data_IF_822058667719
#
_entry.id   IF_822058667719
#
_cell.length_a   1.000
_cell.length_b   1.000
_cell.length_c   1.000
_cell.angle_alpha   90.00
_cell.angle_beta   90.00
_cell.angle_gamma   90.00
#
_symmetry.space_group_name_H-M   'P 1'
#
loop_
_entity.id
_entity.type
_entity.pdbx_description
1 polymer ?
#
# COMPACT_ATOMS: atom_id res chain seq x y z
N UNK A 1 1.59 1.04 -15.99
CA UNK A 1 0.35 1.17 -15.91
C UNK A 1 0.10 1.69 -16.93
N UNK A 2 -0.10 3.47 -16.19
CA UNK A 2 -0.44 4.56 -17.37
C UNK A 2 0.63 4.48 -18.55
N UNK A 3 1.51 4.38 -18.99
CA UNK A 3 1.93 3.70 -20.44
C UNK A 3 1.08 2.91 -21.29
N UNK A 4 1.04 1.73 -20.52
CA UNK A 4 0.31 0.52 -21.21
C UNK A 4 -1.36 1.00 -21.42
N UNK A 5 -1.63 1.38 -20.80
CA UNK A 5 -3.51 2.04 -20.98
C UNK A 5 -3.45 3.05 -22.17
N UNK A 6 -2.35 4.11 -21.98
CA UNK A 6 -2.49 5.33 -23.05
C UNK A 6 -1.68 5.00 -24.16
N UNK A 7 -0.75 4.25 -24.07
CA UNK A 7 -0.01 3.88 -25.42
C UNK A 7 -0.49 2.72 -26.66
N UNK A 8 -0.87 1.88 -25.50
CA UNK A 8 -0.85 0.09 -26.12
C UNK A 8 -2.23 0.09 -25.77
N UNK A 9 -2.92 1.31 -25.25
CA UNK A 9 -4.71 0.34 -25.97
C UNK A 9 -5.23 -0.28 -24.18
N UNK A 10 -4.20 -1.12 -23.76
CA UNK A 10 -4.63 -2.16 -22.42
C UNK A 10 -6.23 -1.76 -21.92
N UNK A 11 -7.04 -2.53 -21.44
CA UNK A 11 -8.27 -2.43 -21.08
C UNK A 11 -7.98 -2.77 -19.69
N UNK A 12 -7.69 -1.67 -18.73
CA UNK A 12 -7.61 -2.26 -17.26
C UNK A 12 -8.75 -1.30 -16.32
N UNK A 13 -9.11 -2.56 -15.53
CA UNK A 13 -10.52 -2.26 -14.69
C UNK A 13 -9.93 -1.40 -13.52
N UNK A 14 -8.83 -1.59 -12.84
CA UNK A 14 -7.88 -0.99 -11.88
C UNK A 14 -6.44 -1.20 -11.54
N UNK A 15 -6.29 -0.67 -10.43
CA UNK A 15 -5.29 -1.15 -9.39
C UNK A 15 -5.00 -0.91 -7.83
N UNK A 16 -4.50 -1.94 -7.04
CA UNK A 16 -4.85 -2.25 -6.10
C UNK A 16 -3.40 -2.74 -5.38
N UNK A 17 -2.79 -2.00 -4.47
CA UNK A 17 -1.87 -2.60 -4.13
C UNK A 17 -2.12 -2.77 -2.60
N UNK A 18 -1.03 -4.17 -2.89
CA UNK A 18 -1.31 -5.15 -1.88
C UNK A 18 -0.85 -4.90 -0.07
N UNK A 19 -1.45 -5.33 0.76
CA UNK A 19 -1.24 -4.88 2.42
C UNK A 19 -1.04 -3.68 2.20
N UNK A 20 -2.39 -3.02 2.05
CA UNK A 20 -2.39 -1.50 1.91
C UNK A 20 -2.50 -1.38 3.17
N UNK A 21 -2.54 -2.02 4.66
CA UNK A 21 -2.32 -1.96 5.74
C UNK A 21 -1.13 -2.69 6.26
N UNK A 22 -0.41 -3.08 6.98
CA UNK A 22 0.37 -3.64 7.53
C UNK A 22 -0.14 -4.80 8.04
N UNK A 23 0.55 -6.21 6.95
CA UNK A 23 0.16 -7.57 7.29
C UNK A 23 0.95 -8.13 7.42
N UNK A 24 0.42 -9.57 7.73
CA UNK A 24 1.98 -10.79 8.45
C UNK A 24 2.06 -11.15 7.06
N UNK A 25 3.22 -11.28 7.10
CA UNK A 25 4.24 -11.51 5.76
C UNK A 25 3.62 -12.62 5.42
N UNK A 26 3.41 -12.91 3.82
CA UNK A 26 3.20 -14.90 3.24
C UNK A 26 4.30 -15.60 4.05
N UNK A 27 5.65 -15.29 3.24
CA UNK A 27 6.71 -16.57 3.48
C UNK A 27 7.25 -16.50 4.71
N UNK A 28 7.40 -15.50 5.59
CA UNK A 28 8.23 -15.43 6.67
C UNK A 28 7.35 -15.22 7.66
N UNK A 29 5.59 -15.23 7.64
CA UNK A 29 5.26 -14.70 8.81
C UNK A 29 5.41 -13.78 9.49
N UNK A 30 6.27 -12.74 8.89
CA UNK A 30 6.58 -11.62 9.92
C UNK A 30 5.87 -10.49 9.72
N UNK A 31 5.66 -9.20 10.78
CA UNK A 31 5.13 -7.43 10.75
C UNK A 31 6.02 -6.67 10.63
N UNK A 32 7.83 -7.25 10.62
CA UNK A 32 8.87 -6.18 10.30
C UNK A 32 8.64 -6.64 8.86
N UNK A 33 9.00 -6.71 7.68
CA UNK A 33 7.99 -6.95 6.26
C UNK A 33 6.77 -6.13 5.94
N UNK A 34 6.62 -4.82 6.10
CA UNK A 34 5.79 -4.15 5.74
C UNK A 34 5.43 -3.19 4.60
N UNK A 35 4.31 -3.64 4.18
CA UNK A 35 3.49 -3.03 2.96
C UNK A 35 2.67 -2.00 2.70
N UNK A 36 2.11 -1.75 3.98
CA UNK A 36 0.73 -0.89 4.09
C UNK A 36 1.19 0.80 4.06
N UNK A 37 0.40 1.53 3.69
CA UNK A 37 -0.02 3.10 3.69
C UNK A 37 -0.01 3.37 5.14
N UNK A 38 -0.98 2.14 5.74
CA UNK A 38 -0.99 2.47 7.27
C UNK A 38 -0.54 1.62 8.08
N UNK A 39 0.76 1.98 8.98
CA UNK A 39 1.30 1.32 10.08
C UNK A 39 0.44 0.77 11.17
N UNK A 40 0.84 -0.43 11.28
CA UNK A 40 0.49 -1.11 12.73
C UNK A 40 1.11 -1.37 13.71
N UNK A 41 1.04 -1.34 14.85
CA UNK A 41 2.11 -0.94 15.97
C UNK A 41 1.97 -2.90 16.20
N UNK A 42 2.76 -3.93 15.78
CA UNK A 42 2.92 -4.98 15.48
C UNK A 42 4.03 -5.37 15.52
N UNK A 43 5.09 -6.25 16.16
CA UNK A 43 5.86 -6.78 15.66
C UNK A 43 6.39 -8.07 16.07
N UNK A 44 7.61 -8.92 15.44
CA UNK A 44 7.68 -10.26 15.40
C UNK A 44 7.16 -10.82 16.73
N UNK A 45 8.25 -10.30 17.89
CA UNK A 45 8.24 -10.83 19.31
C UNK A 45 7.41 -10.71 19.73
N UNK A 46 5.44 -10.14 19.07
CA UNK A 46 4.43 -10.28 19.30
C UNK A 46 3.96 -9.11 20.26
N UNK A 47 4.93 -7.99 20.42
CA UNK A 47 5.07 -6.76 20.75
C UNK A 47 4.27 -5.67 20.39
N UNK A 48 3.41 -4.18 20.95
CA UNK A 48 2.71 -3.61 19.82
C UNK A 48 1.19 -3.82 20.48
N UNK A 49 0.20 -2.25 20.45
CA UNK A 49 -1.00 -2.57 20.96
C UNK A 49 -1.85 -2.34 19.82
N UNK A 50 -1.24 -2.95 18.54
CA UNK A 50 -2.41 -2.30 17.16
C UNK A 50 -3.01 -1.54 16.94
N UNK A 51 -2.51 -0.51 17.33
CA UNK A 51 -2.81 0.71 17.26
C UNK A 51 -2.28 1.00 15.60
N UNK A 52 -2.76 1.80 14.62
CA UNK A 52 -2.27 2.40 13.70
C UNK A 52 -2.31 3.62 13.47
N UNK A 53 -1.03 3.98 12.45
CA UNK A 53 -0.80 5.29 12.13
C UNK A 53 -0.85 5.43 10.71
N UNK A 54 -0.63 6.92 10.11
CA UNK A 54 -0.80 6.79 8.74
C UNK A 54 0.58 7.09 8.86
N UNK A 55 1.41 6.36 7.39
CA UNK A 55 2.64 6.50 7.04
C UNK A 55 2.61 7.89 5.74
N UNK A 56 3.81 8.20 5.43
CA UNK A 56 4.18 9.34 4.59
C UNK A 56 3.33 8.95 3.28
N UNK A 57 3.73 7.71 3.13
CA UNK A 57 2.80 6.81 1.83
C UNK A 57 1.37 7.20 1.90
N UNK A 58 0.51 6.96 2.76
CA UNK A 58 -1.10 7.72 3.05
C UNK A 58 -1.42 8.27 2.50
N UNK A 59 -0.71 9.94 2.43
CA UNK A 59 -1.44 10.93 1.97
C UNK A 59 -0.93 11.29 0.74
N UNK A 60 0.76 10.11 0.06
CA UNK A 60 0.80 10.49 -1.33
C UNK A 60 -0.20 9.76 -2.20
N UNK A 61 -0.71 8.28 -1.55
CA UNK A 61 -1.37 7.58 -2.07
C UNK A 61 -3.04 8.03 -2.49
N UNK A 62 -3.30 8.96 -1.35
CA UNK A 62 -4.60 9.70 -1.50
C UNK A 62 -4.16 10.70 -2.32
N UNK A 63 -3.49 11.31 -2.71
CA UNK A 63 -3.29 12.19 -4.14
C UNK A 63 -2.95 11.72 -5.13
N UNK A 64 -2.31 10.53 -5.36
CA UNK A 64 -2.63 9.01 -6.31
C UNK A 64 -4.11 9.44 -7.09
N UNK A 65 -4.65 8.85 -6.28
CA UNK A 65 -6.27 8.93 -6.41
C UNK A 65 -6.87 9.88 -6.79
N UNK A 66 -6.83 10.87 -5.84
CA UNK A 66 -7.55 12.30 -5.94
C UNK A 66 -7.06 13.08 -7.66
N UNK A 67 -6.02 12.60 -7.87
CA UNK A 67 -5.90 13.02 -9.15
C UNK A 67 -5.87 12.15 -10.82
N UNK A 68 -6.19 11.10 -10.32
CA UNK A 68 -6.46 9.95 -10.96
C UNK A 68 -5.07 9.43 -11.89
N UNK A 69 -3.80 9.64 -10.87
CA UNK A 69 -2.57 9.15 -11.38
C UNK A 69 -1.70 10.08 -12.02
N UNK A 70 -2.25 11.24 -12.03
CA UNK A 70 -1.88 12.59 -12.71
C UNK A 70 -0.64 13.47 -11.96
N UNK A 71 -0.88 12.90 -10.38
CA UNK A 71 0.41 13.54 -9.13
C UNK A 71 0.41 12.24 -8.55
N UNK A 72 2.38 12.08 -8.67
CA UNK A 72 2.73 11.20 -8.38
C UNK A 72 3.91 11.56 -7.61
#
# INVERSE_FOLDING_TARGET
MKKAVTYDGVDLMGYTPWGCIDCVSFTTGQYSKRYGFIYVNKHDDGTGDMSRSRKKSFDWYKEVIASNGENL
#
